data_IF_063659983366
#
_entry.id   IF_063659983366
#
_cell.length_a   1.000
_cell.length_b   1.000
_cell.length_c   1.000
_cell.angle_alpha   90.00
_cell.angle_beta   90.00
_cell.angle_gamma   90.00
#
_symmetry.space_group_name_H-M   'P 1'
#
loop_
_entity.id
_entity.type
_entity.pdbx_description
1 polymer ?
#
# COMPACT_ATOMS: atom_id res chain seq x y z
N UNK A 1 2.48 2.20 2.06
CA UNK A 1 1.80 2.63 0.62
C UNK A 1 2.16 4.04 0.13
N UNK A 2 2.31 3.74 -1.04
CA UNK A 2 2.96 4.57 -2.11
C UNK A 2 1.29 5.06 -2.92
N UNK A 3 1.69 6.38 -3.40
CA UNK A 3 0.78 7.14 -4.05
C UNK A 3 1.33 7.79 -5.33
N UNK A 4 1.09 6.91 -6.30
CA UNK A 4 2.20 7.39 -7.12
C UNK A 4 2.22 8.69 -8.04
N UNK A 5 0.04 8.73 -8.06
CA UNK A 5 -0.20 9.56 -9.01
C UNK A 5 -0.69 11.18 -8.45
N UNK A 6 -0.47 11.17 -7.01
CA UNK A 6 -1.08 11.83 -5.97
C UNK A 6 -2.87 12.15 -5.43
N UNK A 7 -2.73 12.20 -4.41
CA UNK A 7 -4.34 12.08 -4.26
C UNK A 7 -4.76 13.70 -3.98
N UNK A 8 -6.26 13.81 -4.20
CA UNK A 8 -7.01 15.11 -4.54
C UNK A 8 -6.85 15.96 -3.11
N UNK A 9 -6.90 15.03 -2.00
CA UNK A 9 -7.00 15.63 -0.82
C UNK A 9 -5.86 16.00 0.17
N UNK A 10 -4.60 15.41 -0.61
CA UNK A 10 -3.14 15.78 0.24
C UNK A 10 -2.35 16.99 -0.66
N UNK A 11 -1.71 17.69 0.08
CA UNK A 11 -0.76 19.10 -0.46
C UNK A 11 0.06 18.77 0.31
N UNK A 12 1.58 19.02 -0.59
CA UNK A 12 2.98 19.21 -0.59
C UNK A 12 3.74 20.47 -0.40
N UNK A 13 4.46 20.67 0.88
CA UNK A 13 5.38 22.07 0.94
C UNK A 13 6.27 21.84 -0.33
N UNK A 14 6.43 22.84 -1.14
CA UNK A 14 7.58 22.88 -2.34
C UNK A 14 9.00 23.14 -1.68
N UNK A 15 9.02 23.40 0.19
CA UNK A 15 10.75 23.60 0.28
C UNK A 15 10.85 22.39 1.22
N UNK A 16 9.89 22.12 1.83
CA UNK A 16 10.27 21.15 3.42
C UNK A 16 9.69 19.37 2.99
N UNK A 17 8.79 18.96 1.83
CA UNK A 17 8.09 18.26 1.56
C UNK A 17 7.35 17.61 2.56
N UNK A 18 6.50 18.55 3.02
CA UNK A 18 5.72 18.13 4.60
C UNK A 18 4.15 17.73 3.70
N UNK A 19 3.56 16.88 3.69
CA UNK A 19 2.31 16.80 3.56
C UNK A 19 1.47 16.98 4.40
N UNK A 20 0.31 18.09 3.66
CA UNK A 20 -1.13 18.11 4.22
C UNK A 20 -2.14 17.77 3.95
N UNK A 21 -2.96 17.35 4.96
CA UNK A 21 -4.50 16.33 4.60
C UNK A 21 -5.61 17.57 4.84
N UNK A 22 -6.22 17.73 3.64
CA UNK A 22 -7.61 18.13 4.13
C UNK A 22 -8.99 17.09 4.31
N UNK A 23 -9.53 17.36 5.08
CA UNK A 23 -10.60 16.59 5.72
C UNK A 23 -11.93 16.59 5.07
N UNK A 24 -12.41 17.88 4.34
CA UNK A 24 -13.72 17.84 3.90
C UNK A 24 -13.25 18.33 2.67
N UNK A 25 -12.18 18.71 1.96
CA UNK A 25 -13.13 19.14 0.39
C UNK A 25 -11.64 18.85 -0.38
N UNK A 26 -11.37 18.87 -1.21
CA UNK A 26 -10.33 18.10 -2.23
C UNK A 26 -9.34 19.60 -2.71
N UNK A 27 -8.59 19.23 -2.98
CA UNK A 27 -7.58 20.47 -3.36
C UNK A 27 -8.28 21.26 -4.40
N UNK A 28 -8.18 22.65 -4.69
CA UNK A 28 -8.64 22.96 -5.97
C UNK A 28 -7.72 23.17 -6.95
N UNK A 29 -6.82 22.94 -6.88
CA UNK A 29 -5.90 22.36 -7.85
C UNK A 29 -5.46 20.99 -8.08
N UNK A 30 -4.67 20.83 -9.57
CA UNK A 30 -4.11 19.69 -10.65
C UNK A 30 -2.94 20.12 -11.01
N UNK A 31 -1.95 19.32 -11.02
CA UNK A 31 -0.74 19.43 -11.68
C UNK A 31 0.34 20.27 -10.74
N UNK A 32 0.61 20.29 -9.39
CA UNK A 32 1.56 20.46 -8.80
C UNK A 32 1.80 22.27 -8.54
N UNK A 33 0.47 22.96 -8.53
CA UNK A 33 -0.15 24.27 -8.61
C UNK A 33 -0.06 24.66 -7.26
N UNK A 34 0.57 25.85 -6.87
CA UNK A 34 -0.38 26.77 -5.59
C UNK A 34 -1.47 26.63 -5.49
N UNK A 35 -2.07 26.14 -4.07
CA UNK A 35 -2.83 26.12 -3.39
C UNK A 35 -3.59 27.18 -3.11
N UNK A 36 -3.09 28.29 -2.57
CA UNK A 36 -2.92 29.19 -2.02
C UNK A 36 -2.62 29.39 -0.59
N UNK A 37 -2.14 28.02 0.20
CA UNK A 37 -1.76 28.11 1.72
C UNK A 37 -0.37 27.98 1.78
N UNK A 38 0.73 28.14 2.62
CA UNK A 38 1.74 28.26 3.39
C UNK A 38 1.95 27.11 4.24
N UNK A 39 3.56 26.58 4.23
CA UNK A 39 3.43 25.21 5.09
C UNK A 39 3.67 25.92 6.51
N UNK A 40 3.29 25.49 7.27
CA UNK A 40 3.42 25.82 8.83
C UNK A 40 4.38 24.65 9.40
N UNK A 41 4.46 23.98 9.03
CA UNK A 41 5.75 23.19 9.73
C UNK A 41 7.02 23.84 10.41
N UNK A 42 6.88 24.06 11.39
CA UNK A 42 8.00 24.28 12.59
C UNK A 42 9.71 23.48 11.80
N UNK A 43 10.76 24.20 11.69
CA UNK A 43 12.11 23.11 11.30
C UNK A 43 12.32 22.86 13.18
N UNK A 44 13.62 22.23 13.13
CA UNK A 44 13.72 21.55 14.26
C UNK A 44 14.61 23.05 15.07
N UNK A 45 15.08 24.01 14.38
CA UNK A 45 15.87 25.23 14.86
C UNK A 45 14.68 26.38 15.41
N UNK A 46 13.29 26.11 15.56
CA UNK A 46 12.38 26.67 15.44
C UNK A 46 12.26 28.08 14.90
N UNK A 47 12.77 27.49 13.32
CA UNK A 47 12.43 28.67 12.28
C UNK A 47 11.21 28.26 11.38
N UNK A 48 9.98 28.90 11.11
CA UNK A 48 9.50 28.53 9.93
C UNK A 48 10.01 28.43 8.87
N UNK A 49 8.92 26.96 8.08
CA UNK A 49 9.34 26.33 6.47
C UNK A 49 8.89 27.98 5.76
N UNK A 50 8.09 28.33 5.38
CA UNK A 50 8.05 29.34 4.58
C UNK A 50 7.60 28.89 3.67
N UNK A 51 7.83 27.33 3.02
CA UNK A 51 7.26 27.23 1.72
C UNK A 51 6.04 27.04 1.42
N UNK A 52 5.56 27.03 -0.16
CA UNK A 52 4.58 26.93 -0.80
C UNK A 52 3.75 25.65 -0.56
N UNK A 53 2.36 25.44 -0.08
CA UNK A 53 1.46 23.81 -0.27
C UNK A 53 1.20 23.75 -2.06
N UNK A 54 1.11 23.31 -2.44
CA UNK A 54 1.07 22.48 -4.21
C UNK A 54 -0.06 21.26 -3.89
N UNK A 55 -0.50 20.86 -4.90
CA UNK A 55 -1.36 19.76 -4.96
C UNK A 55 -0.54 18.85 -5.38
N UNK A 56 -0.85 17.60 -5.24
CA UNK A 56 -0.24 16.12 -5.01
C UNK A 56 -0.33 15.70 -6.84
N UNK A 57 -1.09 15.81 -7.57
CA UNK A 57 -2.05 15.82 -8.59
C UNK A 57 -0.65 15.89 -9.79
N UNK A 58 -0.20 14.75 -10.86
CA UNK A 58 0.38 15.12 -11.39
C UNK A 58 -0.03 15.38 -13.23
N UNK A 59 0.50 15.99 -13.67
CA UNK A 59 0.32 16.52 -15.03
C UNK A 59 0.90 15.58 -16.03
N UNK A 60 0.37 15.32 -17.30
CA UNK A 60 0.89 13.87 -18.12
C UNK A 60 2.63 14.54 -18.20
N UNK A 61 3.20 15.47 -18.03
CA UNK A 61 4.92 15.89 -17.97
C UNK A 61 5.51 15.93 -16.52
N UNK A 62 4.48 15.72 -15.58
CA UNK A 62 5.06 15.40 -14.78
C UNK A 62 5.88 14.29 -14.11
N UNK A 63 7.14 14.42 -13.54
CA UNK A 63 7.84 12.86 -12.90
C UNK A 63 7.28 12.50 -11.32
N UNK A 64 6.87 11.08 -11.14
CA UNK A 64 6.44 10.62 -10.33
C UNK A 64 7.42 10.93 -9.10
N UNK A 65 6.84 11.03 -8.19
CA UNK A 65 6.96 11.45 -6.70
C UNK A 65 8.46 10.65 -6.04
N UNK A 66 9.39 10.85 -6.20
CA UNK A 66 10.50 9.90 -5.88
C UNK A 66 10.54 9.01 -4.78
N UNK A 67 9.81 9.87 -3.16
CA UNK A 67 9.90 9.13 -2.35
C UNK A 67 8.98 7.74 -2.11
N UNK A 68 7.77 7.65 -2.55
CA UNK A 68 6.42 6.94 -3.05
C UNK A 68 6.71 5.79 -4.36
N UNK A 69 7.92 6.44 -5.44
CA UNK A 69 8.64 5.42 -6.15
C UNK A 69 9.77 4.77 -5.64
N UNK A 70 10.19 5.19 -4.67
CA UNK A 70 11.48 4.11 -4.59
C UNK A 70 11.28 3.35 -3.84
N UNK A 71 9.82 3.56 -2.43
CA UNK A 71 9.78 2.37 -2.21
C UNK A 71 8.58 1.82 -3.25
N UNK A 72 7.73 1.82 -3.46
CA UNK A 72 7.42 0.71 -4.54
C UNK A 72 7.74 0.40 -5.12
N UNK A 73 9.46 0.63 -6.28
CA UNK A 73 10.45 -0.12 -6.62
C UNK A 73 10.71 -1.30 -5.59
N UNK A 74 11.46 -0.78 -4.08
CA UNK A 74 12.26 -1.55 -3.47
C UNK A 74 10.74 -2.52 -3.02
N UNK A 75 10.00 -2.44 -2.75
CA UNK A 75 8.50 -3.35 -2.23
C UNK A 75 8.30 -4.17 -3.38
N UNK A 76 8.05 -3.60 -4.95
CA UNK A 76 7.78 -4.85 -5.96
C UNK A 76 9.22 -5.37 -6.22
N UNK A 77 10.49 -5.73 -5.88
CA UNK A 77 11.32 -6.22 -6.33
C UNK A 77 11.13 -7.08 -4.90
N UNK A 78 11.21 -7.32 -3.71
CA UNK A 78 11.32 -8.39 -2.95
C UNK A 78 9.67 -9.05 -3.21
N UNK A 79 8.89 -9.09 -3.41
CA UNK A 79 7.94 -9.73 -3.72
C UNK A 79 7.95 -10.10 -4.62
N UNK A 80 7.04 -11.79 -4.08
CA UNK A 80 7.32 -13.05 -4.88
C UNK A 80 5.62 -13.03 -5.50
N UNK A 81 4.70 -12.64 -5.12
CA UNK A 81 3.26 -12.46 -5.70
C UNK A 81 3.09 -10.59 -5.41
N UNK A 82 2.17 -10.54 -7.25
CA UNK A 82 1.72 -9.19 -7.60
C UNK A 82 0.42 -9.59 -7.76
N UNK A 83 -0.32 -8.62 -7.21
CA UNK A 83 -1.63 -8.56 -6.82
C UNK A 83 -2.27 -6.74 -7.52
N UNK A 84 -2.84 -7.10 -9.15
CA UNK A 84 -3.19 -5.89 -9.68
C UNK A 84 -4.76 -6.06 -9.86
N UNK A 85 -5.13 -5.00 -8.81
CA UNK A 85 -6.79 -4.59 -8.99
C UNK A 85 -7.36 -3.55 -9.83
N UNK A 86 -8.31 -3.48 -10.62
CA UNK A 86 -8.88 -2.40 -11.41
C UNK A 86 -7.71 -1.39 -11.76
N UNK A 87 -6.78 -2.21 -12.68
CA UNK A 87 -5.95 -0.99 -13.82
C UNK A 87 -6.17 -1.90 -15.19
N UNK A 88 -5.45 -0.98 -15.71
CA UNK A 88 -5.05 -1.19 -17.24
C UNK A 88 -3.83 -1.48 -17.43
N UNK A 89 -2.97 -1.33 -16.35
CA UNK A 89 -1.65 -1.24 -16.41
C UNK A 89 -1.01 -0.85 -18.07
N UNK A 90 -1.68 0.66 -18.05
CA UNK A 90 -0.85 1.57 -19.38
C UNK A 90 -0.48 2.45 -19.00
N UNK A 91 0.01 3.18 -17.71
CA UNK A 91 1.14 4.43 -17.01
C UNK A 91 2.35 3.63 -16.53
N UNK A 92 3.12 3.91 -17.68
CA UNK A 92 4.77 3.92 -16.94
C UNK A 92 5.06 4.93 -16.47
N UNK A 93 5.95 4.56 -15.22
CA UNK A 93 6.69 3.36 -15.43
C UNK A 93 6.19 2.32 -14.25
N UNK A 94 4.83 3.50 -13.54
CA UNK A 94 3.91 2.52 -12.52
C UNK A 94 3.33 1.03 -13.34
N UNK A 95 3.21 1.00 -14.07
CA UNK A 95 2.37 -0.34 -14.64
C UNK A 95 3.83 -1.52 -14.83
N UNK A 96 4.56 -1.19 -14.77
CA UNK A 96 5.92 -2.12 -15.15
C UNK A 96 6.66 -2.75 -13.56
N UNK A 97 5.94 -2.31 -12.52
CA UNK A 97 6.17 -2.88 -11.22
C UNK A 97 5.91 -3.97 -10.84
N UNK A 98 5.00 -4.68 -11.19
CA UNK A 98 4.31 -6.26 -10.92
C UNK A 98 5.11 -6.59 -11.74
N UNK A 99 6.27 -6.70 -12.90
CA UNK A 99 6.98 -7.41 -13.65
C UNK A 99 8.27 -7.47 -13.81
N UNK A 100 8.75 -6.69 -12.41
CA UNK A 100 10.33 -6.64 -12.82
C UNK A 100 11.19 -7.62 -11.33
N UNK A 101 11.91 -8.15 -12.42
CA UNK A 101 12.73 -9.23 -11.98
C UNK A 101 13.12 -9.32 -10.55
N UNK A 102 13.16 -10.65 -9.81
CA UNK A 102 13.46 -10.71 -8.41
C UNK A 102 14.54 -11.37 -8.61
N UNK A 103 15.97 -10.06 -8.10
CA UNK A 103 17.65 -10.65 -7.64
C UNK A 103 17.11 -11.42 -6.19
N UNK A 104 17.02 -12.29 -6.15
CA UNK A 104 16.35 -12.84 -4.65
C UNK A 104 17.11 -12.36 -3.18
N UNK A 105 16.63 -11.90 -2.09
CA UNK A 105 16.48 -11.77 -1.23
C UNK A 105 16.62 -13.31 -0.38
N UNK A 106 18.10 -13.86 -0.24
CA UNK A 106 18.66 -15.18 -0.02
C UNK A 106 18.18 -15.34 1.33
N UNK A 107 16.57 -15.75 1.87
CA UNK A 107 16.63 -16.40 3.20
C UNK A 107 17.38 -17.44 3.35
N UNK A 108 18.77 -17.52 3.66
CA UNK A 108 19.29 -18.62 4.23
C UNK A 108 18.75 -18.95 5.72
N UNK A 109 17.40 -20.23 5.39
CA UNK A 109 17.28 -21.08 6.50
C UNK A 109 18.42 -21.34 7.19
N UNK A 110 18.94 -21.08 8.15
CA UNK A 110 19.73 -20.90 8.98
C UNK A 110 19.11 -22.81 10.04
N UNK A 111 19.59 -23.79 9.32
CA UNK A 111 19.63 -24.86 9.53
C UNK A 111 20.20 -25.04 10.86
N UNK A 112 19.57 -25.48 11.56
CA UNK A 112 19.51 -25.67 13.18
C UNK A 112 19.95 -27.55 13.01
N UNK A 113 21.01 -28.14 13.61
CA UNK A 113 20.76 -29.60 13.50
C UNK A 113 20.30 -30.17 14.53
N UNK A 114 19.16 -30.68 14.98
CA UNK A 114 18.96 -31.64 15.52
C UNK A 114 17.63 -32.21 15.07
N UNK A 115 17.18 -33.75 15.29
CA UNK A 115 16.34 -34.80 15.13
C UNK A 115 15.17 -35.10 14.82
N UNK A 116 15.24 -35.98 14.07
CA UNK A 116 13.99 -37.21 13.76
C UNK A 116 12.84 -36.93 13.35
N UNK A 117 12.49 -37.94 11.97
CA UNK A 117 11.50 -38.48 12.23
C UNK A 117 9.92 -38.08 11.75
N UNK A 118 9.25 -37.36 10.73
CA UNK A 118 7.97 -37.52 10.42
C UNK A 118 8.15 -37.56 9.13
N UNK A 119 7.70 -38.35 8.41
CA UNK A 119 7.01 -38.79 6.29
C UNK A 119 6.22 -37.76 6.05
N UNK A 120 5.75 -36.58 5.36
CA UNK A 120 4.85 -36.42 4.64
C UNK A 120 5.40 -36.04 3.20
N UNK A 121 4.77 -36.74 2.59
CA UNK A 121 4.52 -36.55 1.08
C UNK A 121 4.44 -35.45 0.18
N UNK A 122 5.12 -34.32 0.72
CA UNK A 122 4.78 -33.17 -0.49
C UNK A 122 6.29 -33.25 -1.15
N UNK A 123 6.94 -34.24 -1.25
CA UNK A 123 8.00 -34.39 -2.56
C UNK A 123 7.30 -34.94 -3.76
N UNK A 124 7.26 -34.32 -4.43
CA UNK A 124 6.44 -34.26 -5.61
C UNK A 124 6.60 -33.19 -6.65
N UNK A 125 7.14 -31.43 -6.31
CA UNK A 125 6.98 -30.24 -6.84
C UNK A 125 8.19 -29.13 -6.62
N UNK A 126 9.44 -29.72 -6.55
CA UNK A 126 10.66 -29.56 -6.61
C UNK A 126 11.45 -30.17 -6.76
N UNK A 127 11.93 -29.96 -8.20
CA UNK A 127 13.08 -30.55 -8.78
C UNK A 127 13.73 -29.29 -9.31
N UNK A 128 14.57 -29.86 -8.63
CA UNK A 128 16.11 -28.86 -8.50
C UNK A 128 16.32 -28.68 -10.28
N UNK A 129 15.91 -27.46 -11.01
CA UNK A 129 16.65 -27.16 -11.86
C UNK A 129 15.65 -25.47 -12.78
N UNK A 130 16.69 -24.23 -13.24
CA UNK A 130 15.47 -23.05 -13.70
C UNK A 130 16.26 -22.14 -12.66
N UNK A 131 16.29 -21.12 -13.19
CA UNK A 131 16.82 -19.92 -13.52
C UNK A 131 16.06 -18.92 -12.70
N UNK A 132 16.73 -17.63 -11.85
CA UNK A 132 15.98 -16.61 -11.97
C UNK A 132 14.36 -16.37 -12.19
N UNK A 133 13.39 -17.52 -10.53
CA UNK A 133 12.27 -17.67 -11.01
C UNK A 133 11.77 -16.33 -10.73
N UNK A 134 10.73 -15.60 -12.20
CA UNK A 134 10.35 -14.20 -12.22
C UNK A 134 8.73 -14.30 -10.88
N UNK A 135 8.45 -13.50 -10.54
CA UNK A 135 7.78 -13.38 -9.70
C UNK A 135 6.23 -13.76 -10.20
N UNK A 136 5.34 -14.34 -9.65
CA UNK A 136 3.44 -14.41 -9.82
C UNK A 136 3.13 -12.98 -10.19
N UNK A 137 2.29 -13.30 -11.40
CA UNK A 137 1.07 -11.74 -10.95
C UNK A 137 0.14 -12.52 -11.55
N UNK A 138 -0.66 -11.67 -10.59
CA UNK A 138 -2.80 -11.92 -11.16
C UNK A 138 -3.09 -10.29 -11.38
N UNK A 139 -4.01 -10.52 -12.53
CA UNK A 139 -4.84 -9.31 -13.17
C UNK A 139 -5.96 -9.62 -12.37
N UNK A 140 -7.04 -8.76 -11.77
CA UNK A 140 -7.95 -8.61 -11.29
C UNK A 140 -8.66 -7.69 -12.70
N UNK A 141 -9.43 -7.45 -13.21
CA UNK A 141 -9.81 -6.30 -14.21
C UNK A 141 -11.32 -6.50 -14.96
N UNK A 142 -12.04 -6.04 -15.35
CA UNK A 142 -13.20 -6.13 -15.75
C UNK A 142 -13.00 -6.26 -17.39
N UNK A 143 -11.72 -5.34 -17.84
CA UNK A 143 -11.06 -5.35 -19.13
C UNK A 143 -10.13 -6.03 -19.01
N UNK A 144 -9.67 -6.38 -20.17
CA UNK A 144 -8.31 -6.79 -20.26
C UNK A 144 -7.22 -6.43 -20.44
N UNK A 145 -6.21 -6.17 -19.94
CA UNK A 145 -5.12 -5.43 -19.82
C UNK A 145 -3.81 -5.45 -21.05
N UNK A 146 -3.33 -4.19 -21.15
CA UNK A 146 -2.25 -4.53 -21.89
C UNK A 146 -0.96 -6.19 -21.44
N UNK A 147 -1.09 -6.21 -20.61
CA UNK A 147 0.28 -7.14 -19.89
C UNK A 147 -0.61 -7.98 -19.37
N UNK A 148 -1.83 -8.94 -20.04
CA UNK A 148 -2.48 -10.14 -19.84
C UNK A 148 -1.60 -10.98 -19.85
N UNK A 149 -1.07 -11.13 -21.16
CA UNK A 149 0.08 -11.85 -21.30
C UNK A 149 1.25 -12.32 -20.70
N UNK A 150 1.38 -11.65 -20.03
CA UNK A 150 2.94 -11.48 -18.62
C UNK A 150 2.11 -12.15 -17.46
N UNK A 151 1.08 -11.99 -17.38
CA UNK A 151 0.30 -12.39 -16.00
C UNK A 151 0.60 -14.09 -15.91
N UNK A 152 0.55 -14.70 -14.74
CA UNK A 152 0.39 -15.79 -14.17
C UNK A 152 -1.24 -16.15 -14.01
N UNK A 153 -2.06 -14.97 -13.87
CA UNK A 153 -3.51 -15.70 -13.97
C UNK A 153 -4.01 -14.24 -14.17
N UNK A 154 -4.85 -14.39 -14.84
CA UNK A 154 -6.17 -12.87 -15.54
C UNK A 154 -7.10 -13.57 -14.60
N UNK A 155 -8.32 -12.48 -14.48
CA UNK A 155 -9.71 -12.67 -13.77
C UNK A 155 -10.18 -11.32 -13.99
N UNK A 156 -11.53 -11.56 -15.31
CA UNK A 156 -11.72 -10.71 -15.94
C UNK A 156 -13.35 -10.62 -14.68
N UNK A 157 -13.32 -9.96 -13.76
CA UNK A 157 -14.50 -10.24 -12.99
C UNK A 157 -14.51 -8.74 -11.93
N UNK A 158 -15.88 -8.45 -11.10
CA UNK A 158 -15.95 -7.27 -10.36
C UNK A 158 -14.80 -7.60 -9.12
N UNK A 159 -14.42 -6.58 -9.00
CA UNK A 159 -12.73 -6.72 -7.78
C UNK A 159 -14.00 -6.84 -6.61
N UNK A 160 -15.28 -6.64 -6.26
CA UNK A 160 -15.64 -6.13 -4.88
C UNK A 160 -16.11 -8.35 -4.55
N UNK A 161 -16.12 -8.42 -5.70
CA UNK A 161 -16.98 -10.34 -5.73
C UNK A 161 -15.31 -11.08 -5.17
N UNK A 162 -14.29 -10.58 -5.97
CA UNK A 162 -13.46 -11.38 -6.19
C UNK A 162 -12.56 -10.98 -4.71
N UNK A 163 -12.40 -10.25 -4.25
CA UNK A 163 -12.26 -9.82 -2.71
C UNK A 163 -12.75 -10.21 -1.42
N UNK A 164 -14.32 -10.50 -2.04
CA UNK A 164 -15.14 -11.12 -1.10
C UNK A 164 -15.34 -12.91 -0.76
N UNK A 165 -14.80 -13.39 -1.63
CA UNK A 165 -14.49 -14.49 -1.93
C UNK A 165 -12.83 -14.50 -1.24
N UNK A 166 -12.16 -14.16 -1.79
CA UNK A 166 -10.59 -14.11 -0.84
C UNK A 166 -11.28 -13.83 -0.13
N UNK A 167 -11.49 -13.09 0.78
CA UNK A 167 -11.46 -12.67 2.91
C UNK A 167 -12.45 -13.85 2.72
N UNK A 168 -13.63 -14.36 2.23
CA UNK A 168 -14.00 -15.57 3.29
C UNK A 168 -13.16 -16.49 2.83
N UNK A 169 -12.17 -17.57 2.59
CA UNK A 169 -11.12 -18.40 1.85
C UNK A 169 -10.12 -18.36 3.19
N UNK A 170 -9.63 -16.82 3.37
CA UNK A 170 -8.72 -16.57 4.25
C UNK A 170 -9.31 -16.18 5.66
N UNK A 171 -10.61 -16.61 6.05
CA UNK A 171 -11.23 -16.19 7.09
C UNK A 171 -10.97 -15.04 8.01
N UNK A 172 -10.80 -14.08 6.74
CA UNK A 172 -10.79 -12.40 6.99
C UNK A 172 -11.65 -11.38 7.03
N UNK A 173 -12.54 -11.00 8.14
CA UNK A 173 -13.78 -10.39 7.95
C UNK A 173 -13.55 -9.23 7.27
N UNK A 174 -14.59 -8.97 6.22
CA UNK A 174 -14.42 -7.28 5.63
C UNK A 174 -15.60 -6.44 6.23
N UNK A 175 -15.07 -5.45 7.22
CA UNK A 175 -15.66 -4.55 7.57
C UNK A 175 -16.47 -4.00 6.80
N UNK A 176 -17.78 -3.95 7.30
CA UNK A 176 -19.08 -3.15 6.82
C UNK A 176 -18.65 -1.87 6.89
N UNK A 177 -18.50 -1.22 5.71
CA UNK A 177 -18.80 0.36 5.78
C UNK A 177 -20.13 1.03 6.40
N UNK A 178 -19.58 2.08 7.08
CA UNK A 178 -20.26 2.71 8.03
C UNK A 178 -21.51 3.26 7.41
N UNK A 179 -22.79 3.06 7.55
CA UNK A 179 -24.04 3.71 7.70
C UNK A 179 -23.96 5.17 6.71
N UNK A 180 -24.78 4.92 5.59
CA UNK A 180 -24.77 6.13 4.97
C UNK A 180 -25.15 7.20 5.40
N UNK A 181 -25.69 7.70 6.37
CA UNK A 181 -25.82 8.56 7.62
C UNK A 181 -24.85 9.46 8.38
N UNK A 182 -23.22 8.81 8.52
CA UNK A 182 -22.65 8.96 8.79
C UNK A 182 -21.77 9.59 8.32
N UNK A 183 -21.51 11.26 8.36
CA UNK A 183 -20.11 11.66 7.48
C UNK A 183 -18.82 11.09 8.07
N UNK A 184 -18.27 10.95 6.14
CA UNK A 184 -17.13 9.95 6.30
C UNK A 184 -15.84 10.50 7.22
N UNK A 185 -15.68 10.08 7.81
CA UNK A 185 -14.46 10.00 8.43
C UNK A 185 -13.11 9.16 7.95
N UNK A 186 -12.34 10.75 7.70
CA UNK A 186 -11.15 9.48 6.60
C UNK A 186 -9.85 8.98 7.49
N UNK A 187 -9.92 7.80 8.24
CA UNK A 187 -9.17 7.38 8.78
C UNK A 187 -7.88 6.61 7.62
N UNK A 188 -6.89 7.43 7.90
CA UNK A 188 -5.17 7.67 7.69
C UNK A 188 -4.31 6.78 8.42
N UNK A 189 -4.59 5.53 8.03
CA UNK A 189 -3.27 4.80 8.33
C UNK A 189 -1.91 4.94 7.92
N UNK A 190 -1.22 5.78 9.01
CA UNK A 190 0.08 5.99 8.51
C UNK A 190 0.97 4.85 8.85
N UNK A 191 0.42 3.22 9.35
CA UNK A 191 1.39 2.06 9.85
C UNK A 191 0.80 0.96 9.87
N UNK A 192 1.53 -0.08 8.88
CA UNK A 192 0.76 -1.55 8.81
C UNK A 192 1.35 -1.77 10.29
N UNK A 193 0.77 -2.49 10.93
CA UNK A 193 0.87 -3.16 12.03
C UNK A 193 1.88 -4.30 12.07
N UNK A 194 2.65 -4.17 10.64
CA UNK A 194 3.54 -5.26 10.41
C UNK A 194 4.78 -4.50 9.98
N UNK A 195 5.18 -3.00 10.20
CA UNK A 195 5.82 -2.26 9.98
C UNK A 195 6.44 -1.83 11.99
N UNK A 196 8.01 -2.01 11.94
CA UNK A 196 8.70 -2.11 12.88
C UNK A 196 8.75 -0.68 13.32
N UNK A 197 8.57 -0.67 15.21
CA UNK A 197 8.60 0.85 15.16
C UNK A 197 9.72 1.52 15.28
N UNK A 198 11.03 1.08 14.98
CA UNK A 198 12.09 2.12 15.02
C UNK A 198 12.18 2.33 13.63
N UNK A 199 11.29 2.14 12.51
CA UNK A 199 11.04 2.73 10.98
C UNK A 199 10.48 3.89 11.44
N UNK A 200 11.63 5.02 10.53
CA UNK A 200 10.96 6.38 10.47
C UNK A 200 10.18 6.48 9.98
N UNK A 201 8.83 7.26 9.71
CA UNK A 201 7.87 7.53 8.63
C UNK A 201 8.91 8.22 8.16
N UNK A 202 8.79 8.67 6.84
CA UNK A 202 9.77 9.42 6.23
C UNK A 202 8.79 10.61 5.61
N UNK A 203 7.80 10.69 5.87
CA UNK A 203 6.90 11.94 5.50
C UNK A 203 6.40 12.48 6.36
N UNK A 204 6.71 14.02 7.11
CA UNK A 204 6.05 15.18 7.71
C UNK A 204 4.52 14.79 7.94
N UNK A 205 3.38 14.21 7.76
CA UNK A 205 2.35 14.59 7.73
C UNK A 205 1.73 15.31 8.64
N UNK A 206 0.70 16.67 8.03
CA UNK A 206 0.00 17.52 9.32
C UNK A 206 -1.34 17.49 8.76
N UNK A 207 -1.94 18.11 9.64
CA UNK A 207 -3.45 18.41 9.01
C UNK A 207 -3.35 19.84 8.28
N UNK A 208 -4.21 19.77 7.29
CA UNK A 208 -4.71 20.92 6.28
C UNK A 208 -5.18 22.19 7.71
N UNK A 209 -4.09 23.68 7.23
CA UNK A 209 -4.50 24.37 7.87
C UNK A 209 -6.15 24.80 8.30
N UNK A 210 -6.80 24.86 7.02
CA UNK A 210 -8.22 24.82 6.46
C UNK A 210 -9.13 23.95 6.97
N UNK A 211 -8.59 22.96 7.72
CA UNK A 211 -9.55 21.94 7.88
C UNK A 211 -10.76 22.43 9.17
N UNK A 212 -11.82 22.49 9.35
CA UNK A 212 -12.70 23.09 10.41
C UNK A 212 -12.74 22.03 11.77
N UNK A 213 -11.99 20.78 11.33
CA UNK A 213 -11.86 20.08 12.59
C UNK A 213 -10.12 18.87 12.37
N UNK A 214 -10.10 19.02 13.60
CA UNK A 214 -8.67 18.57 13.87
C UNK A 214 -9.30 16.83 13.92
N UNK A 215 -9.12 15.99 12.79
CA UNK A 215 -9.56 14.58 12.91
C UNK A 215 -8.98 13.53 13.97
N UNK A 216 -9.81 12.89 14.56
CA UNK A 216 -9.13 11.43 16.10
C UNK A 216 -8.28 11.18 15.31
N UNK A 217 -7.20 11.19 15.99
CA UNK A 217 -6.18 10.11 16.25
C UNK A 217 -6.18 8.94 16.38
N UNK A 218 -6.64 7.76 15.87
CA UNK A 218 -6.71 6.55 15.91
C UNK A 218 -5.51 5.59 16.65
N UNK A 219 -5.65 6.01 17.52
CA UNK A 219 -4.22 5.14 17.84
C UNK A 219 -3.87 3.50 17.72
N UNK A 220 -2.90 2.73 17.05
CA UNK A 220 -3.18 1.54 16.74
C UNK A 220 -3.56 0.47 17.48
N UNK A 221 -3.80 0.93 19.02
CA UNK A 221 -4.15 0.35 20.03
C UNK A 221 -6.53 0.18 19.78
N UNK A 222 -6.54 0.45 19.05
CA UNK A 222 -8.28 1.13 18.88
C UNK A 222 -8.40 0.25 17.55
N UNK A 223 -7.74 -0.33 16.79
CA UNK A 223 -7.98 -1.00 15.40
C UNK A 223 -8.48 -2.42 16.26
N UNK A 224 -9.43 -3.57 15.72
CA UNK A 224 -10.14 -4.29 16.49
C UNK A 224 -8.69 -5.59 16.78
N UNK A 225 -8.91 -5.65 17.84
CA UNK A 225 -7.52 -7.41 18.52
C UNK A 225 -8.63 -8.48 17.99
N UNK A 226 -7.83 -9.05 16.99
CA UNK A 226 -8.41 -10.21 16.74
C UNK A 226 -8.87 -10.57 18.36
N UNK A 227 -10.10 -11.67 18.61
CA UNK A 227 -10.31 -12.11 19.83
C UNK A 227 -9.69 -13.22 19.75
N UNK A 228 -8.81 -12.98 21.06
CA UNK A 228 -7.47 -13.97 21.19
C UNK A 228 -8.10 -15.48 21.66
N UNK A 229 -9.32 -15.51 21.88
CA UNK A 229 -9.72 -17.42 22.42
C UNK A 229 -10.46 -17.74 21.39
N UNK A 230 -10.18 -19.24 21.31
CA UNK A 230 -10.85 -20.20 20.65
C UNK A 230 -10.19 -20.54 19.35
N UNK A 231 -8.83 -20.56 18.97
CA UNK A 231 -8.32 -22.13 18.61
C UNK A 231 -8.02 -23.03 19.33
N UNK A 232 -9.22 -24.02 19.54
CA UNK A 232 -9.14 -25.17 20.15
C UNK A 232 -9.54 -26.03 19.12
N UNK A 233 -7.78 -26.14 18.41
CA UNK A 233 -8.41 -27.35 17.62
C UNK A 233 -9.62 -28.24 17.73
N UNK A 234 -10.96 -28.64 17.60
CA UNK A 234 -10.99 -30.55 17.49
C UNK A 234 -10.45 -31.27 16.89
N UNK A 235 -9.69 -31.96 17.12
CA UNK A 235 -9.30 -33.03 16.26
C UNK A 235 -11.00 -34.23 16.31
N UNK A 236 -10.60 -34.41 15.65
CA UNK A 236 -11.57 -35.95 14.99
C UNK A 236 -12.39 -36.67 16.02
N UNK A 237 -13.22 -37.26 15.46
CA UNK A 237 -13.04 -38.83 14.80
C UNK A 237 -13.97 -38.46 13.42
#
# INVERSE_FOLDING_TARGET
>A
MSILHGDMFLESCDLCNSIYVRASSPVPTMGRHFTGFKCTRVKAQGRPCRGKLRDTILDWEDELPYPDYSLAVRESRKACLHVCLGTSLQIFPAAGLPFQSTSRCSRKRKRSPDATTGNCKCEEILKADDPLQAPKVVIVNLQPTKMDSRATFCLHAPIDRVLSEVCAKLNVPVPTLMKPSQKFEPNIVFRSRHSSQLESCPQHIFWHPANEQSPLITSASALPLRPKDELKYHEDP
#
